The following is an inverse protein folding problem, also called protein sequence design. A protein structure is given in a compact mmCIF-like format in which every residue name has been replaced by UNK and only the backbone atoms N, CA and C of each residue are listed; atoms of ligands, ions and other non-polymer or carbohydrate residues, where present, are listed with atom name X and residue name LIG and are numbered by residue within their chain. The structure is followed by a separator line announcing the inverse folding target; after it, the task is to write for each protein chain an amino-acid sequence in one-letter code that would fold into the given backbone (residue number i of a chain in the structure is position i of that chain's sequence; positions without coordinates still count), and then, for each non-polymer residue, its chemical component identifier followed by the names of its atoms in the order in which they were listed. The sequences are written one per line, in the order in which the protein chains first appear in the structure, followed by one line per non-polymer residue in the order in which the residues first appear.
data_IF_882268650094
#
_entry.id   IF_882268650094
#
_cell.length_a   1.000
_cell.length_b   1.000
_cell.length_c   1.000
_cell.angle_alpha   90.00
_cell.angle_beta   90.00
_cell.angle_gamma   90.00
#
_symmetry.space_group_name_H-M   'P 1'
#
loop_
_entity.id
_entity.type
_entity.pdbx_description
1 polymer ?
#
# COMPACT_ATOMS: atom_id res chain seq x y z
N UNK A 1 -3.39 19.42 -22.00
CA UNK A 1 -3.43 18.91 -20.30
C UNK A 1 -3.35 17.63 -20.63
N UNK A 2 -3.75 16.62 -21.58
CA UNK A 2 -3.96 15.51 -21.88
C UNK A 2 -2.52 15.14 -21.67
N UNK A 3 -1.78 15.61 -22.81
CA UNK A 3 -0.21 15.45 -22.87
C UNK A 3 0.84 15.33 -22.35
N UNK A 4 0.29 16.52 -21.13
CA UNK A 4 1.67 16.37 -19.84
C UNK A 4 1.23 15.34 -18.70
N UNK A 5 0.09 14.97 -18.86
CA UNK A 5 -0.70 13.66 -18.20
C UNK A 5 0.22 12.57 -18.37
N UNK A 6 -0.07 12.42 -19.76
CA UNK A 6 0.32 10.85 -19.87
C UNK A 6 1.97 11.18 -19.94
N UNK A 7 2.65 12.35 -20.09
CA UNK A 7 4.46 12.24 -20.03
C UNK A 7 4.73 11.82 -18.53
N UNK A 8 4.34 12.22 -17.64
CA UNK A 8 3.87 12.67 -16.26
C UNK A 8 3.78 10.81 -15.88
N UNK A 9 2.98 10.18 -16.37
CA UNK A 9 2.35 8.86 -16.24
C UNK A 9 3.71 7.74 -16.60
N UNK A 10 4.32 8.37 -17.84
CA UNK A 10 4.79 7.36 -18.24
C UNK A 10 6.80 7.78 -18.47
N UNK A 11 6.69 8.80 -17.23
CA UNK A 11 8.21 8.86 -16.71
C UNK A 11 8.34 7.94 -15.87
N UNK A 12 9.44 8.18 -15.48
CA UNK A 12 10.46 6.92 -14.56
C UNK A 12 10.10 6.93 -13.31
N UNK A 13 9.55 8.29 -12.49
CA UNK A 13 9.04 8.88 -11.28
C UNK A 13 7.80 8.62 -11.49
N UNK A 14 6.67 8.45 -12.38
CA UNK A 14 5.49 8.63 -12.40
C UNK A 14 5.18 7.08 -12.92
N UNK A 15 6.41 6.07 -12.91
CA UNK A 15 6.26 4.64 -13.10
C UNK A 15 6.19 4.21 -11.61
N UNK A 16 7.30 5.02 -11.11
CA UNK A 16 7.69 4.67 -9.58
C UNK A 16 6.54 4.80 -8.42
N UNK A 17 5.71 6.14 -8.86
CA UNK A 17 4.42 6.35 -7.98
C UNK A 17 3.63 5.28 -8.10
N UNK A 18 3.43 5.07 -9.10
CA UNK A 18 1.76 3.67 -9.29
C UNK A 18 2.72 2.41 -8.68
N UNK A 19 3.93 2.14 -8.70
CA UNK A 19 4.09 1.24 -8.18
C UNK A 19 3.82 0.89 -6.83
N UNK A 20 4.75 1.75 -6.01
CA UNK A 20 4.33 2.23 -4.66
C UNK A 20 3.04 2.16 -3.96
N UNK A 21 2.06 3.26 -5.26
CA UNK A 21 0.36 3.30 -4.87
C UNK A 21 -0.04 1.84 -4.82
N UNK A 22 0.17 0.75 -5.75
CA UNK A 22 -0.29 -0.38 -5.59
C UNK A 22 0.36 -1.35 -4.43
N UNK A 23 2.07 -1.29 -4.05
CA UNK A 23 2.16 -1.89 -3.23
C UNK A 23 1.53 -1.32 -1.63
N UNK A 24 1.45 -0.11 -1.37
CA UNK A 24 1.11 0.28 -0.31
C UNK A 24 -0.59 -0.08 0.01
N UNK A 25 -1.10 -0.51 -1.05
CA UNK A 25 -2.52 -0.66 -1.22
C UNK A 25 -2.71 -1.92 -0.74
N UNK A 26 -1.52 -3.20 -1.49
CA UNK A 26 -2.06 -4.52 -1.21
C UNK A 26 -1.80 -4.40 0.44
N UNK A 27 -0.58 -3.66 0.40
CA UNK A 27 0.28 -4.02 2.05
C UNK A 27 -1.26 -3.74 3.26
N UNK A 28 -2.09 -2.45 3.01
CA UNK A 28 -2.72 -2.57 4.17
C UNK A 28 -3.92 -3.03 3.69
N UNK A 29 -4.17 -3.87 2.77
CA UNK A 29 -5.75 -5.07 2.28
C UNK A 29 -4.83 -6.43 3.04
N UNK A 30 -3.74 -6.55 3.05
CA UNK A 30 -2.81 -7.75 3.65
C UNK A 30 -2.90 -7.67 5.37
N UNK A 31 -3.09 -6.27 5.89
CA UNK A 31 -2.72 -6.29 7.21
C UNK A 31 -4.20 -6.79 7.72
N UNK A 32 -5.24 -5.60 6.71
CA UNK A 32 -6.52 -6.03 7.08
C UNK A 32 -7.17 -6.98 7.41
N UNK A 33 -6.77 -7.92 6.57
CA UNK A 33 -7.39 -9.47 6.04
C UNK A 33 -7.20 -10.24 7.18
N UNK A 34 -5.28 -10.67 7.16
CA UNK A 34 -4.74 -11.55 7.82
C UNK A 34 -4.21 -11.40 8.99
N UNK A 35 -3.84 -9.79 8.71
CA UNK A 35 -3.44 -9.43 9.93
C UNK A 35 -4.03 -9.26 11.39
N UNK A 36 -5.27 -8.66 10.79
CA UNK A 36 -6.37 -8.16 11.98
C UNK A 36 -7.50 -9.47 11.90
N UNK A 37 -7.47 -10.17 11.16
CA UNK A 37 -8.76 -11.57 10.61
C UNK A 37 -9.90 -10.85 10.47
N UNK A 38 -10.07 -9.58 9.77
CA UNK A 38 -11.02 -9.38 9.04
C UNK A 38 -11.50 -9.76 7.73
N UNK A 39 -12.25 -10.53 8.11
CA UNK A 39 -12.66 -11.51 6.95
C UNK A 39 -14.20 -10.73 6.36
N UNK A 40 -15.12 -10.34 6.81
CA UNK A 40 -15.98 -9.63 6.37
C UNK A 40 -16.80 -8.50 6.83
N UNK A 41 -17.38 -7.67 6.52
CA UNK A 41 -18.18 -6.68 7.12
C UNK A 41 -19.02 -6.95 7.69
N UNK A 42 -19.12 -6.06 9.31
CA UNK A 42 -20.19 -6.51 10.04
C UNK A 42 -21.45 -5.39 9.68
N UNK A 43 -21.44 -4.66 9.58
CA UNK A 43 -22.25 -3.81 9.13
C UNK A 43 -22.85 -4.22 7.38
N UNK A 44 -24.32 -3.63 7.47
CA UNK A 44 -25.06 -3.78 6.43
C UNK A 44 -25.58 -2.26 5.73
N UNK A 45 -25.53 -2.25 4.66
CA UNK A 45 -25.90 -1.23 3.58
C UNK A 45 -24.91 -0.27 3.56
N UNK A 46 -24.46 0.21 2.48
CA UNK A 46 -23.61 1.22 2.10
C UNK A 46 -22.88 1.98 2.74
N UNK A 47 -23.84 2.95 3.39
CA UNK A 47 -23.21 4.25 4.07
C UNK A 47 -22.49 3.37 5.36
N UNK A 48 -22.83 2.46 5.95
CA UNK A 48 -22.17 2.21 7.58
C UNK A 48 -21.01 1.17 7.41
N UNK A 49 -20.92 0.73 5.59
CA UNK A 49 -19.96 0.14 4.94
C UNK A 49 -18.49 0.89 5.13
N UNK A 50 -18.94 2.01 4.25
CA UNK A 50 -18.46 3.49 4.11
C UNK A 50 -18.15 4.14 5.44
N UNK A 51 -18.19 4.11 6.88
CA UNK A 51 -17.68 4.21 7.76
C UNK A 51 -16.93 3.73 8.45
N UNK A 52 -17.21 1.97 8.03
CA UNK A 52 -16.56 0.84 8.83
C UNK A 52 -15.27 1.08 8.31
N UNK A 53 -14.87 1.14 6.99
CA UNK A 53 -13.25 1.61 6.03
C UNK A 53 -13.03 2.46 6.51
N UNK A 54 -14.14 3.86 6.24
CA UNK A 54 -13.07 5.40 6.99
C UNK A 54 -12.43 5.18 8.42
N UNK A 55 -13.16 4.41 9.36
CA UNK A 55 -13.11 3.96 10.89
C UNK A 55 -11.28 3.02 10.40
N UNK A 56 -11.71 1.88 10.00
CA UNK A 56 -10.31 1.11 9.81
C UNK A 56 -9.34 2.15 9.14
N UNK A 57 -9.15 2.11 8.45
CA UNK A 57 -8.51 3.30 7.65
C UNK A 57 -7.47 4.48 8.57
N UNK A 58 -8.28 4.90 9.64
CA UNK A 58 -7.68 5.87 10.49
C UNK A 58 -7.02 5.01 11.83
N UNK A 59 -7.22 4.04 11.98
CA UNK A 59 -6.96 3.05 12.55
C UNK A 59 -5.54 2.85 12.12
N UNK A 60 -5.56 1.97 11.02
CA UNK A 60 -4.22 1.41 10.39
C UNK A 60 -2.80 2.55 10.40
N UNK A 61 -3.56 3.79 10.21
CA UNK A 61 -2.66 4.68 10.10
C UNK A 61 -2.34 5.46 11.29
N UNK A 62 -2.94 5.45 11.93
CA UNK A 62 -2.11 5.79 13.33
C UNK A 62 -1.62 4.57 14.23
N UNK A 63 -1.99 3.18 14.05
CA UNK A 63 -0.88 2.43 14.34
C UNK A 63 0.65 2.22 13.29
N UNK A 64 0.45 2.47 12.30
CA UNK A 64 1.53 2.77 11.80
C UNK A 64 2.12 3.98 11.82
N UNK A 65 1.78 5.05 12.01
CA UNK A 65 2.46 6.18 12.88
C UNK A 65 2.93 5.84 13.66
N UNK A 66 2.68 5.37 15.19
CA UNK A 66 2.53 5.53 16.30
C UNK A 66 3.94 4.16 16.32
N UNK A 67 3.97 3.50 14.95
CA UNK A 67 5.13 2.26 15.20
C UNK A 67 6.53 2.97 14.97
N UNK A 68 6.34 3.80 13.82
CA UNK A 68 7.26 4.64 12.84
C UNK A 68 7.88 5.66 14.35
N UNK A 69 7.11 6.57 15.08
CA UNK A 69 7.44 7.39 15.93
C UNK A 69 8.40 6.47 16.80
N UNK A 70 7.70 4.70 17.66
CA UNK A 70 8.78 4.55 18.37
C UNK A 70 10.08 4.00 17.80
N UNK A 71 10.23 4.06 16.53
CA UNK A 71 11.64 3.93 15.44
C UNK A 71 12.03 4.50 15.18
N UNK A 72 11.99 6.18 15.62
CA UNK A 72 12.31 7.45 15.27
C UNK A 72 12.59 7.75 13.73
N UNK A 73 11.66 7.06 13.03
CA UNK A 73 11.45 7.02 11.63
C UNK A 73 10.33 8.37 11.41
N UNK A 74 10.94 9.61 10.61
CA UNK A 74 10.12 10.34 10.15
C UNK A 74 9.84 10.17 8.57
N UNK A 75 10.18 9.42 7.95
CA UNK A 75 10.11 9.76 6.74
C UNK A 75 9.10 8.58 5.68
N UNK A 76 8.18 9.00 4.40
CA UNK A 76 7.24 7.96 4.20
C UNK A 76 7.86 6.87 3.88
N UNK A 77 6.98 5.88 4.02
CA UNK A 77 7.06 4.63 3.51
C UNK A 77 7.39 4.31 1.91
N UNK A 78 8.51 4.41 1.16
CA UNK A 78 8.47 4.48 0.06
C UNK A 78 9.76 3.36 -0.30
N UNK A 79 8.93 2.70 -1.50
CA UNK A 79 9.92 1.42 -2.25
C UNK A 79 10.54 1.99 -3.37
N UNK A 80 11.75 1.44 -3.49
CA UNK A 80 12.54 1.52 -4.57
C UNK A 80 12.72 0.24 -5.06
N UNK A 81 12.77 0.43 -6.48
CA UNK A 81 12.53 -0.64 -7.68
C UNK A 81 14.01 -1.20 -7.36
N UNK A 82 13.55 -2.31 -6.17
CA UNK A 82 15.04 -3.42 -6.30
C UNK A 82 15.17 -3.59 -8.04
N UNK A 83 16.28 -3.18 -8.38
CA UNK A 83 16.97 -3.78 -9.79
C UNK A 83 17.01 -5.31 -9.27
N UNK A 84 16.02 -5.73 -10.43
CA UNK A 84 15.33 -7.26 -10.27
C UNK A 84 16.74 -7.94 -9.92
N UNK A 85 16.48 -8.38 -8.43
CA UNK A 85 17.16 -9.82 -7.96
C UNK A 85 16.69 -10.64 -8.71
N UNK A 86 17.04 -11.08 -10.02
CA UNK A 86 16.50 -12.38 -11.05
C UNK A 86 16.32 -13.65 -9.76
N UNK A 87 15.79 -13.68 -8.89
CA UNK A 87 15.78 -14.96 -8.09
C UNK A 87 14.87 -15.68 -8.98
N UNK A 88 14.28 -16.09 -10.05
CA UNK A 88 13.50 -17.42 -10.51
C UNK A 88 13.46 -18.32 -9.64
N UNK A 89 12.28 -18.75 -8.59
CA UNK A 89 11.94 -20.06 -7.91
C UNK A 89 10.46 -19.84 -8.25
N UNK A 90 10.07 -20.39 -9.36
CA UNK A 90 8.58 -20.57 -9.46
C UNK A 90 7.54 -19.93 -9.99
N UNK A 91 7.82 -19.07 -10.95
CA UNK A 91 7.24 -18.46 -11.94
C UNK A 91 6.26 -17.15 -11.11
N UNK A 92 6.29 -17.33 -9.74
CA UNK A 92 5.28 -16.46 -9.31
C UNK A 92 5.92 -14.88 -9.23
N UNK A 93 5.32 -13.84 -9.55
CA UNK A 93 5.85 -12.64 -9.64
C UNK A 93 5.37 -12.28 -8.23
N UNK A 94 6.43 -12.25 -7.45
CA UNK A 94 6.43 -11.02 -5.90
C UNK A 94 7.00 -10.20 -5.90
N UNK A 95 6.35 -9.14 -5.78
CA UNK A 95 6.55 -7.56 -5.88
C UNK A 95 7.13 -7.65 -4.66
N UNK A 96 8.47 -8.44 -4.06
CA UNK A 96 8.97 -8.25 -2.80
C UNK A 96 9.61 -6.44 -2.80
N UNK A 97 8.96 -5.68 -1.78
CA UNK A 97 9.91 -4.28 -1.90
C UNK A 97 10.94 -4.81 -0.34
N UNK A 98 12.14 -4.66 -0.25
CA UNK A 98 13.04 -4.38 0.92
C UNK A 98 12.03 -3.30 1.83
N UNK A 99 12.15 -3.35 3.27
CA UNK A 99 12.42 -2.34 4.03
C UNK A 99 13.89 -1.93 3.94
#
# INVERSE_FOLDING_TARGET
KKTKTKENIQSEEGINERINRSIQAEGVFSKLKEGLGYKRFRHKGKKNIEKEIDMMAIAININTLLNKLKRKETKPTRYEKIAAIKKRKNGRFICCAKN
#
